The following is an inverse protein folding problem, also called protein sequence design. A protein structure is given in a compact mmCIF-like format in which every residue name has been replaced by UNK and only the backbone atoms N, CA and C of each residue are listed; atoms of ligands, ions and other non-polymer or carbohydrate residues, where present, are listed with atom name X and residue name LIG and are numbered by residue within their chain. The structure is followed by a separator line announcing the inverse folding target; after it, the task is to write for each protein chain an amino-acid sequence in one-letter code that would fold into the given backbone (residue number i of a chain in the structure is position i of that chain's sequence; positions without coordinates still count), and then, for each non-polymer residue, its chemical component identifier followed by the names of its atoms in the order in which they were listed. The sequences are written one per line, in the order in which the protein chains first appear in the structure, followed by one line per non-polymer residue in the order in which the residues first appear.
data_IF_467287137981
#
_entry.id   IF_467287137981
#
_cell.length_a   1.000
_cell.length_b   1.000
_cell.length_c   1.000
_cell.angle_alpha   90.00
_cell.angle_beta   90.00
_cell.angle_gamma   90.00
#
_symmetry.space_group_name_H-M   'P 1'
#
loop_
_entity.id
_entity.type
_entity.pdbx_description
1 polymer ?
#
# COMPACT_ATOMS: atom_id res chain seq x y z
N UNK A 1 43.87 -9.09 -4.01
CA UNK A 1 42.84 -9.96 -4.46
C UNK A 1 43.08 -10.47 -6.11
N UNK A 2 43.64 -11.63 -5.48
CA UNK A 2 43.60 -12.59 -6.71
C UNK A 2 43.22 -12.53 -8.19
N UNK A 3 42.19 -11.99 -8.20
CA UNK A 3 41.17 -11.58 -9.49
C UNK A 3 41.34 -11.21 -10.65
N UNK A 4 42.43 -10.14 -9.96
CA UNK A 4 42.93 -9.07 -10.68
C UNK A 4 44.38 -9.15 -11.78
N UNK A 5 45.43 -10.45 -11.31
CA UNK A 5 46.46 -10.46 -11.65
C UNK A 5 46.54 -12.00 -12.99
N UNK A 6 45.32 -12.50 -12.89
CA UNK A 6 45.34 -13.25 -13.86
C UNK A 6 43.83 -13.69 -14.22
N UNK A 7 43.08 -13.08 -15.05
CA UNK A 7 41.69 -13.07 -15.77
C UNK A 7 41.74 -14.59 -15.93
N UNK A 8 41.20 -15.60 -15.71
CA UNK A 8 40.59 -16.79 -16.45
C UNK A 8 40.55 -16.59 -17.75
N UNK A 9 40.42 -17.57 -18.73
CA UNK A 9 39.51 -17.27 -19.91
C UNK A 9 38.45 -17.57 -20.04
N UNK A 10 37.56 -16.61 -19.37
CA UNK A 10 35.69 -16.33 -19.88
C UNK A 10 36.04 -17.81 -20.30
N UNK A 11 35.22 -18.66 -20.11
CA UNK A 11 34.08 -19.62 -20.83
C UNK A 11 33.09 -19.48 -21.57
N UNK A 12 33.17 -18.37 -22.46
CA UNK A 12 31.82 -17.59 -22.92
C UNK A 12 31.02 -18.38 -22.92
N UNK A 13 31.19 -19.58 -23.64
CA UNK A 13 30.05 -20.70 -24.22
C UNK A 13 28.93 -21.40 -23.11
N UNK A 14 29.64 -21.47 -22.13
CA UNK A 14 28.80 -22.02 -20.78
C UNK A 14 28.57 -20.77 -19.97
N UNK A 15 29.09 -19.55 -20.04
CA UNK A 15 28.18 -18.25 -19.94
C UNK A 15 26.75 -17.98 -20.12
N UNK A 16 27.07 -18.10 -21.98
CA UNK A 16 26.38 -17.65 -23.04
C UNK A 16 24.71 -18.87 -22.67
N UNK A 17 25.03 -20.27 -22.19
CA UNK A 17 24.18 -21.00 -22.31
C UNK A 17 23.38 -20.67 -20.75
N UNK A 18 23.83 -20.58 -19.72
CA UNK A 18 23.59 -20.51 -18.50
C UNK A 18 22.79 -18.82 -18.48
N UNK A 19 23.21 -18.02 -18.94
CA UNK A 19 21.93 -16.44 -19.17
C UNK A 19 21.27 -16.68 -20.19
N UNK A 20 21.44 -17.99 -21.44
CA UNK A 20 19.83 -18.45 -21.89
C UNK A 20 18.86 -18.84 -21.43
N UNK A 21 19.26 -19.54 -20.67
CA UNK A 21 18.27 -20.48 -19.67
C UNK A 21 17.79 -19.26 -18.49
N UNK A 22 18.82 -18.89 -17.85
CA UNK A 22 18.46 -18.00 -16.94
C UNK A 22 16.95 -16.58 -17.47
N UNK A 23 17.16 -16.06 -19.22
CA UNK A 23 16.34 -15.06 -19.58
C UNK A 23 14.96 -16.10 -19.58
N UNK A 24 15.10 -17.69 -20.46
CA UNK A 24 14.29 -18.38 -20.56
C UNK A 24 13.36 -18.30 -19.47
N UNK A 25 13.67 -18.47 -18.21
CA UNK A 25 13.05 -19.20 -17.10
C UNK A 25 12.23 -17.74 -16.32
N UNK A 26 12.73 -16.19 -16.32
CA UNK A 26 12.53 -15.18 -16.09
C UNK A 26 11.31 -14.69 -16.98
N UNK A 27 11.66 -14.76 -18.33
CA UNK A 27 10.16 -14.59 -19.07
C UNK A 27 9.24 -15.38 -19.53
N UNK A 28 9.27 -16.48 -18.91
CA UNK A 28 7.77 -17.82 -18.22
C UNK A 28 7.47 -16.82 -17.15
N UNK A 29 8.29 -16.88 -15.59
CA UNK A 29 7.91 -16.17 -14.68
C UNK A 29 7.13 -14.94 -15.13
N UNK A 30 7.47 -13.62 -15.99
CA UNK A 30 7.08 -12.57 -15.96
C UNK A 30 5.78 -12.80 -16.87
N UNK A 31 5.51 -13.81 -17.48
CA UNK A 31 4.14 -14.04 -18.10
C UNK A 31 3.13 -14.85 -17.77
N UNK A 32 3.63 -16.04 -16.79
CA UNK A 32 2.70 -15.78 -15.70
C UNK A 32 2.17 -14.61 -14.66
N UNK A 33 3.50 -13.94 -14.34
CA UNK A 33 2.63 -13.29 -13.13
C UNK A 33 1.89 -11.88 -13.92
N UNK A 34 2.24 -11.60 -15.09
CA UNK A 34 1.35 -10.66 -15.68
C UNK A 34 -0.21 -10.49 -15.59
N UNK A 35 -0.40 -11.26 -15.22
CA UNK A 35 -1.83 -11.94 -15.40
C UNK A 35 -3.01 -11.29 -13.72
N UNK A 36 -2.14 -10.82 -13.04
CA UNK A 36 -2.59 -10.56 -11.24
C UNK A 36 -2.03 -9.66 -11.11
N UNK A 37 -2.09 -8.07 -11.65
CA UNK A 37 -1.44 -6.84 -11.04
C UNK A 37 -2.27 -6.47 -9.84
N UNK A 38 -3.52 -6.76 -9.10
CA UNK A 38 -3.58 -6.02 -8.18
C UNK A 38 -3.19 -6.36 -6.97
N UNK A 39 -2.37 -7.09 -6.82
CA UNK A 39 -1.49 -7.13 -5.42
C UNK A 39 -0.21 -6.71 -5.61
N UNK A 40 0.32 -5.49 -4.46
CA UNK A 40 1.29 -5.28 -4.01
C UNK A 40 2.55 -6.47 -4.46
N UNK A 41 2.65 -7.72 -3.73
CA UNK A 41 3.63 -8.86 -3.95
C UNK A 41 3.97 -9.30 -5.45
N UNK A 42 2.59 -9.14 -6.08
CA UNK A 42 2.73 -9.73 -7.40
C UNK A 42 3.37 -8.75 -8.55
N UNK A 43 2.63 -7.31 -8.13
CA UNK A 43 3.53 -6.40 -8.53
C UNK A 43 4.97 -6.01 -8.77
N UNK A 44 5.66 -6.24 -7.27
CA UNK A 44 7.09 -6.55 -6.79
C UNK A 44 7.89 -7.43 -7.42
N UNK A 45 6.75 -8.97 -7.42
CA UNK A 45 7.52 -10.08 -8.05
C UNK A 45 7.72 -9.82 -9.74
N UNK A 46 6.71 -9.16 -10.28
CA UNK A 46 6.99 -8.85 -11.34
C UNK A 46 8.14 -7.91 -11.59
N UNK A 47 8.04 -6.60 -11.32
CA UNK A 47 9.27 -5.76 -11.00
C UNK A 47 10.79 -6.24 -10.95
N UNK A 48 10.79 -7.88 -10.11
CA UNK A 48 12.24 -7.94 -10.17
C UNK A 48 12.33 -9.03 -11.17
N UNK A 49 11.60 -9.79 -11.55
CA UNK A 49 11.48 -10.18 -12.83
C UNK A 49 11.69 -10.06 -14.05
N UNK A 50 11.33 -8.70 -14.49
CA UNK A 50 11.77 -7.85 -15.06
C UNK A 50 13.45 -7.12 -15.16
N UNK A 51 13.43 -6.91 -13.78
CA UNK A 51 14.62 -6.43 -13.78
C UNK A 51 16.09 -7.57 -14.25
N UNK A 52 15.97 -8.72 -13.67
CA UNK A 52 16.89 -10.06 -13.80
C UNK A 52 16.54 -10.38 -15.63
N UNK A 53 16.04 -10.20 -16.43
CA UNK A 53 15.38 -9.94 -17.82
C UNK A 53 16.13 -9.10 -18.23
N UNK A 54 15.78 -7.63 -18.16
CA UNK A 54 16.79 -7.11 -18.14
C UNK A 54 18.62 -7.14 -18.10
N UNK A 55 18.54 -7.45 -16.84
CA UNK A 55 19.89 -7.57 -16.37
C UNK A 55 20.59 -9.15 -17.92
N UNK A 56 19.96 -9.99 -17.69
CA UNK A 56 20.40 -10.91 -18.72
C UNK A 56 20.62 -10.63 -19.99
N UNK A 57 19.68 -10.06 -20.91
CA UNK A 57 20.14 -8.80 -22.04
C UNK A 57 21.35 -8.37 -21.98
N UNK A 58 21.22 -7.30 -21.13
CA UNK A 58 22.30 -6.36 -21.13
C UNK A 58 23.79 -7.26 -20.94
N UNK A 59 23.71 -8.35 -20.04
CA UNK A 59 25.10 -9.36 -19.64
C UNK A 59 25.17 -9.98 -21.33
N UNK A 60 24.43 -10.83 -22.12
CA UNK A 60 24.29 -10.72 -23.83
C UNK A 60 25.20 -9.77 -24.53
N UNK A 61 23.91 -8.88 -24.56
CA UNK A 61 24.87 -7.29 -25.49
C UNK A 61 26.04 -6.97 -25.02
N UNK A 62 26.35 -7.21 -23.91
CA UNK A 62 27.66 -7.11 -23.29
C UNK A 62 28.80 -7.72 -23.58
N UNK A 63 28.35 -9.08 -23.37
CA UNK A 63 29.58 -9.84 -23.60
C UNK A 63 29.68 -10.11 -25.60
N UNK A 64 28.61 -9.82 -26.02
CA UNK A 64 28.75 -9.95 -27.70
C UNK A 64 29.73 -8.32 -28.07
N UNK A 65 29.56 -7.75 -27.08
CA UNK A 65 30.18 -6.17 -27.49
C UNK A 65 31.55 -6.24 -27.02
N UNK A 66 31.99 -6.69 -25.71
CA UNK A 66 33.01 -7.09 -25.79
C UNK A 66 34.00 -8.02 -26.71
N UNK A 67 33.18 -9.52 -27.19
CA UNK A 67 33.88 -10.02 -28.02
C UNK A 67 34.24 -9.41 -29.47
N UNK A 68 33.39 -8.36 -30.01
CA UNK A 68 33.75 -7.76 -31.13
C UNK A 68 34.94 -6.28 -30.86
N UNK A 69 34.84 -5.94 -30.38
CA UNK A 69 35.77 -4.67 -29.53
C UNK A 69 37.12 -5.10 -28.96
N UNK A 70 37.19 -5.89 -27.74
CA UNK A 70 38.02 -6.27 -27.04
C UNK A 70 37.86 -5.18 -25.32
N UNK A 71 37.37 -4.24 -25.63
CA UNK A 71 36.81 -3.68 -24.13
C UNK A 71 36.51 -4.04 -23.20
N UNK A 72 37.14 -4.75 -22.39
CA UNK A 72 36.75 -5.43 -21.09
C UNK A 72 36.01 -4.24 -20.06
N UNK A 73 36.45 -2.64 -20.08
CA UNK A 73 35.54 -2.01 -19.75
C UNK A 73 33.88 -1.63 -19.74
N UNK A 74 33.44 -2.19 -21.05
CA UNK A 74 32.21 -2.69 -21.20
C UNK A 74 31.18 -3.16 -20.10
N UNK A 75 31.91 -4.49 -19.25
CA UNK A 75 30.98 -4.90 -18.45
C UNK A 75 30.85 -4.32 -17.25
N UNK A 76 31.39 -3.39 -16.28
CA UNK A 76 31.10 -2.71 -15.27
C UNK A 76 30.45 -1.73 -15.91
N UNK A 77 30.20 -1.22 -16.95
CA UNK A 77 29.84 -0.01 -17.01
C UNK A 77 28.22 -0.93 -17.38
N UNK A 78 28.21 -1.71 -17.96
CA UNK A 78 26.64 -1.84 -18.30
C UNK A 78 26.03 -2.40 -16.41
N UNK A 79 27.08 -3.32 -15.60
CA UNK A 79 26.56 -3.55 -14.58
C UNK A 79 25.90 -2.44 -13.67
N UNK A 80 26.46 -1.05 -13.88
CA UNK A 80 26.20 -0.18 -12.83
C UNK A 80 24.77 0.22 -13.69
N UNK A 81 24.49 0.42 -15.01
CA UNK A 81 23.32 0.95 -15.79
C UNK A 81 22.41 -0.34 -15.50
N UNK A 82 22.45 -1.21 -14.97
CA UNK A 82 21.55 -2.38 -14.38
C UNK A 82 21.18 -2.00 -13.12
N UNK A 83 22.30 -2.00 -12.33
CA UNK A 83 21.99 -1.58 -10.86
C UNK A 83 21.06 -0.34 -10.88
N UNK A 84 21.14 0.31 -11.20
CA UNK A 84 20.84 1.89 -11.55
C UNK A 84 19.07 1.67 -11.73
N UNK A 85 18.74 0.99 -13.18
CA UNK A 85 17.24 0.56 -13.32
C UNK A 85 16.75 -0.45 -12.34
N UNK A 86 17.39 -1.00 -11.73
CA UNK A 86 16.43 -1.98 -10.74
C UNK A 86 16.57 -1.29 -9.39
N UNK A 87 17.30 -0.01 -9.26
CA UNK A 87 17.46 0.64 -7.60
C UNK A 87 16.25 1.42 -7.99
N UNK A 88 15.73 2.28 -9.00
CA UNK A 88 14.69 2.80 -9.83
C UNK A 88 13.36 2.21 -9.74
N UNK A 89 13.86 1.52 -10.47
CA UNK A 89 12.17 0.57 -9.80
C UNK A 89 11.95 -0.39 -9.01
N UNK A 90 12.77 -0.53 -7.62
CA UNK A 90 12.29 -0.65 -6.55
C UNK A 90 11.96 0.52 -5.37
N UNK A 91 12.45 1.47 -5.71
CA UNK A 91 11.71 2.96 -5.07
C UNK A 91 10.71 3.15 -4.68
N UNK A 92 9.85 3.01 -5.69
CA UNK A 92 8.09 2.95 -5.64
C UNK A 92 7.66 1.74 -4.88
N UNK A 93 8.46 0.70 -4.72
CA UNK A 93 7.42 -0.67 -4.02
C UNK A 93 8.45 -0.22 -2.54
N UNK A 94 9.32 0.47 -2.35
CA UNK A 94 10.12 0.59 -1.06
C UNK A 94 9.06 1.48 -0.38
N UNK A 95 9.07 2.57 -1.08
CA UNK A 95 8.29 3.70 -0.43
C UNK A 95 6.56 3.57 -0.17
N UNK A 96 5.96 2.61 -1.01
CA UNK A 96 4.77 2.23 -0.80
C UNK A 96 4.90 0.73 0.77
N UNK A 97 5.69 0.64 0.91
CA UNK A 97 6.02 -0.49 2.02
C UNK A 97 6.19 0.53 3.38
N UNK A 98 6.77 1.54 3.50
CA UNK A 98 6.92 2.17 4.06
C UNK A 98 6.16 2.83 4.39
N UNK A 99 4.94 3.42 3.49
CA UNK A 99 3.75 4.20 4.04
C UNK A 99 2.65 3.35 4.37
N UNK A 100 2.93 1.85 4.00
CA UNK A 100 1.86 1.13 4.74
C UNK A 100 2.68 1.19 6.28
N UNK A 101 3.42 0.74 6.22
CA UNK A 101 4.40 0.18 7.98
C UNK A 101 4.29 1.56 8.75
N UNK A 102 4.28 2.86 8.19
CA UNK A 102 4.06 3.95 9.11
C UNK A 102 2.45 4.28 9.37
N UNK A 103 1.47 3.33 9.12
CA UNK A 103 0.46 3.60 8.64
C UNK A 103 -0.33 4.80 8.18
N UNK A 104 0.49 5.53 6.90
CA UNK A 104 0.08 6.68 5.98
C UNK A 104 -1.47 6.47 5.18
N UNK A 105 -1.72 7.33 4.91
CA UNK A 105 -2.67 7.40 4.45
C UNK A 105 -3.04 6.69 2.87
N UNK A 106 -4.00 5.84 2.91
CA UNK A 106 -4.01 4.88 1.38
C UNK A 106 -3.86 6.02 -0.29
N UNK A 107 -3.02 5.66 -0.74
CA UNK A 107 -2.96 6.74 -2.30
C UNK A 107 -4.15 6.76 -2.82
N UNK A 108 -4.99 8.07 -2.63
CA UNK A 108 -5.52 8.06 -3.53
C UNK A 108 -7.27 9.10 -2.99
N UNK A 109 -7.14 8.65 -1.57
CA UNK A 109 -7.85 9.38 -0.73
C UNK A 109 -7.46 10.60 -0.54
N UNK A 110 -8.72 11.40 -0.10
CA UNK A 110 -8.58 12.35 -0.31
C UNK A 110 -9.51 12.81 1.40
N UNK A 111 -8.28 13.04 2.55
CA UNK A 111 -9.04 12.86 3.92
C UNK A 111 -10.33 14.34 3.89
N UNK A 112 -9.94 15.33 3.34
CA UNK A 112 -11.21 16.45 3.65
C UNK A 112 -12.26 15.83 3.00
N UNK A 113 -12.34 15.10 1.39
CA UNK A 113 -13.32 14.22 1.10
C UNK A 113 -14.40 13.51 1.92
N UNK A 114 -13.47 12.67 2.27
CA UNK A 114 -14.24 11.62 3.44
C UNK A 114 -14.65 12.70 4.75
N UNK A 115 -13.95 13.68 5.04
CA UNK A 115 -15.05 14.27 6.51
C UNK A 115 -15.92 15.03 5.56
N UNK A 116 -16.05 15.94 4.83
CA UNK A 116 -17.12 16.05 3.77
C UNK A 116 -18.10 14.71 3.36
N UNK A 117 -17.71 13.50 3.14
CA UNK A 117 -18.84 13.22 3.05
C UNK A 117 -19.58 12.62 4.42
N UNK A 118 -18.75 12.59 5.41
CA UNK A 118 -19.31 11.70 6.77
C UNK A 118 -20.19 13.12 7.03
N UNK A 119 -19.98 14.18 7.67
CA UNK A 119 -20.71 15.85 7.59
C UNK A 119 -21.70 15.74 6.70
N UNK A 120 -21.81 15.66 5.44
CA UNK A 120 -23.03 15.21 4.99
C UNK A 120 -24.25 14.59 4.92
N UNK A 121 -23.97 13.62 5.93
CA UNK A 121 -25.12 12.87 6.60
C UNK A 121 -25.49 13.11 7.29
N UNK A 122 -27.04 13.28 7.31
CA UNK A 122 -28.16 13.70 8.28
C UNK A 122 -28.23 12.74 9.26
N UNK A 123 -28.32 13.98 10.40
CA UNK A 123 -27.77 14.05 12.20
C UNK A 123 -26.34 14.11 12.16
N UNK A 124 -25.51 14.36 11.19
CA UNK A 124 -24.21 14.84 11.77
C UNK A 124 -23.52 16.48 12.24
N UNK A 125 -23.58 16.52 13.37
CA UNK A 125 -23.08 17.97 13.68
C UNK A 125 -21.75 18.21 12.91
N UNK A 126 -20.92 17.70 13.10
CA UNK A 126 -19.40 17.56 12.81
C UNK A 126 -19.02 16.35 13.28
N UNK A 127 -17.86 16.10 12.54
CA UNK A 127 -16.25 14.92 12.43
C UNK A 127 -15.05 15.47 12.95
N UNK A 128 -14.58 15.08 13.98
CA UNK A 128 -12.94 15.72 14.27
C UNK A 128 -12.16 14.21 14.84
N UNK A 129 -10.97 14.22 14.88
CA UNK A 129 -10.01 13.13 15.04
C UNK A 129 -10.17 12.14 13.80
N UNK A 130 -10.24 12.66 12.32
CA UNK A 130 -10.23 11.60 11.43
C UNK A 130 -8.76 11.23 11.22
N UNK A 131 -9.05 9.95 11.32
CA UNK A 131 -7.47 9.11 11.33
C UNK A 131 -8.05 7.68 10.17
N UNK A 132 -7.19 7.60 9.24
CA UNK A 132 -7.17 6.72 7.91
C UNK A 132 -5.66 6.38 7.31
N UNK A 133 -5.53 5.13 7.70
CA UNK A 133 -4.69 4.05 7.30
C UNK A 133 -4.87 3.33 6.72
N UNK A 134 -3.81 2.77 6.04
CA UNK A 134 -3.82 0.80 5.33
C UNK A 134 -3.19 -0.03 6.58
N UNK A 135 -4.06 -0.88 5.96
CA UNK A 135 -3.48 -2.04 6.90
C UNK A 135 -2.47 -2.99 6.02
N UNK A 136 -3.02 -3.09 4.66
CA UNK A 136 -2.31 -3.44 3.48
C UNK A 136 -3.37 -2.88 1.99
N UNK A 137 -2.43 -3.00 0.87
CA UNK A 137 -2.83 -2.36 -0.24
C UNK A 137 -4.17 -2.03 -0.43
N UNK A 138 -4.73 -3.50 -0.06
CA UNK A 138 -6.40 -3.64 -0.50
C UNK A 138 -7.05 -3.57 0.60
N UNK A 139 -6.72 -3.35 1.85
CA UNK A 139 -7.22 -3.04 3.13
C UNK A 139 -7.18 -1.72 4.09
N UNK A 140 -8.41 -0.74 3.67
CA UNK A 140 -8.02 0.24 4.56
C UNK A 140 -8.96 0.57 5.95
N UNK A 141 -7.91 1.41 6.89
CA UNK A 141 -8.95 1.79 8.20
C UNK A 141 -9.44 2.81 8.30
N UNK A 142 -10.56 3.06 9.27
CA UNK A 142 -10.90 4.40 9.84
C UNK A 142 -11.25 4.32 10.93
N UNK A 143 -10.30 5.51 11.84
CA UNK A 143 -11.19 5.68 12.95
C UNK A 143 -11.56 7.34 13.14
N UNK A 144 -12.46 7.62 13.71
CA UNK A 144 -13.08 9.04 13.88
C UNK A 144 -14.22 9.51 15.11
N UNK A 145 -14.12 10.85 15.58
CA UNK A 145 -15.31 10.69 16.32
C UNK A 145 -16.24 12.29 15.54
N UNK A 146 -17.54 11.46 15.78
CA UNK A 146 -18.60 11.91 15.10
C UNK A 146 -19.34 12.62 15.77
N UNK A 147 -20.00 13.78 15.91
CA UNK A 147 -20.62 14.82 16.61
C UNK A 147 -22.14 14.77 16.28
N UNK A 148 -22.99 14.11 16.80
CA UNK A 148 -24.75 14.15 16.93
C UNK A 148 -25.16 14.92 17.73
N UNK A 149 -26.78 14.97 17.52
CA UNK A 149 -27.79 16.04 18.47
C UNK A 149 -28.10 14.86 19.79
N UNK A 150 -28.87 15.37 20.50
CA UNK A 150 -29.53 15.00 21.77
C UNK A 150 -30.05 13.54 21.47
N UNK A 151 -30.06 12.37 20.90
CA UNK A 151 -30.69 11.48 20.51
C UNK A 151 -30.11 10.16 20.98
N UNK A 152 -31.39 9.21 20.87
CA UNK A 152 -31.51 8.00 21.39
C UNK A 152 -30.08 7.44 20.84
N UNK A 153 -29.54 6.25 21.82
CA UNK A 153 -28.73 5.47 21.46
C UNK A 153 -28.92 4.61 19.60
N UNK A 154 -30.38 4.39 19.72
CA UNK A 154 -30.76 3.29 18.51
C UNK A 154 -30.82 4.33 17.25
N UNK A 155 -31.26 5.64 17.25
CA UNK A 155 -31.01 6.78 16.53
C UNK A 155 -29.15 6.76 16.05
N UNK A 156 -28.61 6.94 16.91
CA UNK A 156 -27.24 7.24 17.00
C UNK A 156 -26.58 5.81 15.53
N UNK A 157 -27.04 4.60 16.17
CA UNK A 157 -26.71 3.11 15.64
C UNK A 157 -27.21 3.60 13.63
N UNK A 158 -28.44 3.89 13.82
CA UNK A 158 -28.35 4.09 12.61
C UNK A 158 -28.04 5.36 11.65
N UNK A 159 -27.18 6.09 12.13
CA UNK A 159 -26.13 6.74 12.10
C UNK A 159 -25.22 6.90 11.36
N UNK A 160 -24.41 5.69 12.37
CA UNK A 160 -23.42 5.14 12.31
C UNK A 160 -23.54 3.97 10.76
N UNK A 161 -24.58 3.18 10.47
CA UNK A 161 -24.44 2.55 9.65
C UNK A 161 -24.70 3.14 8.54
N UNK A 162 -25.64 4.31 7.87
CA UNK A 162 -24.95 5.05 6.76
C UNK A 162 -23.85 5.83 7.04
N UNK A 163 -23.22 6.12 7.91
CA UNK A 163 -21.95 6.12 7.54
C UNK A 163 -21.20 4.90 6.85
N UNK A 164 -21.16 4.09 7.58
CA UNK A 164 -20.63 2.78 7.12
C UNK A 164 -20.88 3.00 6.10
N UNK A 165 -22.14 2.41 5.78
CA UNK A 165 -22.55 2.54 4.06
C UNK A 165 -21.83 3.21 3.19
N UNK A 166 -21.78 4.57 3.27
CA UNK A 166 -21.35 5.61 2.32
C UNK A 166 -19.80 5.40 2.24
N UNK A 167 -18.98 5.17 3.26
CA UNK A 167 -17.55 5.20 3.06
C UNK A 167 -17.32 3.48 2.60
N UNK A 168 -18.38 2.49 2.45
CA UNK A 168 -17.51 1.61 2.13
C UNK A 168 -18.09 1.60 0.51
N UNK A 169 -19.64 2.26 0.34
CA UNK A 169 -19.83 2.39 -0.95
C UNK A 169 -19.25 3.81 -1.85
N UNK A 170 -18.20 4.53 -1.52
CA UNK A 170 -17.42 5.40 -2.19
C UNK A 170 -16.13 5.51 -2.40
N UNK A 171 -15.43 4.86 -1.48
CA UNK A 171 -14.06 5.00 -0.46
C UNK A 171 -13.40 3.77 -0.50
N UNK A 172 -14.36 3.03 -0.32
CA UNK A 172 -14.19 0.84 -0.01
C UNK A 172 -13.45 0.95 1.24
N UNK A 173 -13.62 1.47 1.84
CA UNK A 173 -13.33 1.63 3.96
C UNK A 173 -14.68 0.58 4.30
N UNK A 174 -13.70 -0.69 4.38
CA UNK A 174 -15.10 -1.83 5.48
C UNK A 174 -14.72 -1.82 6.73
N UNK A 175 -13.34 -1.29 7.14
CA UNK A 175 -13.07 -0.87 8.58
C UNK A 175 -13.04 0.05 8.95
N UNK A 176 -14.00 0.55 9.93
CA UNK A 176 -14.00 1.52 10.67
C UNK A 176 -14.86 1.85 12.24
N UNK A 177 -14.29 2.43 13.02
CA UNK A 177 -14.08 3.21 14.15
C UNK A 177 -14.99 3.77 14.52
N UNK A 178 -15.67 4.31 14.48
CA UNK A 178 -16.76 5.53 15.08
C UNK A 178 -17.23 5.74 16.31
N UNK A 179 -16.61 6.73 17.12
CA UNK A 179 -17.11 7.13 18.27
C UNK A 179 -18.13 8.07 18.34
N UNK A 180 -19.14 7.91 18.51
CA UNK A 180 -20.39 8.54 18.52
C UNK A 180 -20.44 9.56 19.90
N UNK A 181 -20.28 11.09 19.73
CA UNK A 181 -20.25 12.05 20.97
C UNK A 181 -21.71 12.78 20.85
N UNK A 182 -22.40 13.19 21.48
CA UNK A 182 -23.38 14.04 21.73
C UNK A 182 -22.55 15.15 22.47
N UNK A 183 -23.70 16.42 21.89
CA UNK A 183 -23.45 17.79 21.97
C UNK A 183 -24.29 18.25 23.08
N UNK A 184 -25.50 17.53 23.88
CA UNK A 184 -25.74 17.37 25.44
C UNK A 184 -24.67 18.73 26.57
N UNK A 185 -25.05 19.60 26.24
CA UNK A 185 -23.93 20.82 27.73
C UNK A 185 -24.51 20.10 28.63
N UNK A 186 -25.50 19.68 29.29
CA UNK A 186 -26.32 19.30 30.61
C UNK A 186 -25.10 17.73 30.95
N UNK A 187 -24.59 17.56 30.51
CA UNK A 187 -23.76 16.34 30.28
C UNK A 187 -22.47 15.64 30.90
N UNK A 188 -21.96 16.98 30.58
CA UNK A 188 -20.66 17.78 30.69
C UNK A 188 -19.56 16.61 30.18
N UNK A 189 -20.09 15.61 29.47
CA UNK A 189 -19.06 14.68 28.82
C UNK A 189 -19.18 14.48 27.22
N UNK A 190 -18.92 14.62 26.34
CA UNK A 190 -18.79 14.34 24.66
C UNK A 190 -19.36 12.95 24.73
N UNK A 191 -20.19 12.50 25.38
CA UNK A 191 -20.12 10.69 25.05
C UNK A 191 -22.09 10.32 24.89
N UNK A 192 -21.76 9.37 24.40
CA UNK A 192 -23.72 8.77 24.39
C UNK A 192 -23.29 7.73 25.15
N UNK A 193 -24.49 7.91 25.87
CA UNK A 193 -24.92 6.43 26.89
C UNK A 193 -26.32 5.52 27.04
N UNK A 194 -25.93 4.70 26.28
CA UNK A 194 -26.81 3.71 26.87
C UNK A 194 -27.62 3.48 27.97
N UNK A 195 -28.67 4.40 28.29
CA UNK A 195 -28.71 3.78 30.22
C UNK A 195 -30.39 2.65 29.80
N UNK A 196 -30.16 1.22 30.13
CA UNK A 196 -31.38 0.64 29.99
C UNK A 196 -32.00 1.31 31.30
N UNK A 197 -33.63 1.73 31.09
CA UNK A 197 -34.32 2.23 31.69
C UNK A 197 -34.46 1.39 33.00
N UNK A 198 -33.88 2.11 34.05
CA UNK A 198 -34.38 1.55 34.83
C UNK A 198 -35.46 2.04 35.89
N UNK A 199 -36.58 1.59 36.33
CA UNK A 199 -37.53 2.39 36.75
C UNK A 199 -36.72 3.31 37.91
N UNK A 200 -38.06 4.34 38.24
CA UNK A 200 -38.31 5.45 38.96
C UNK A 200 -37.81 5.42 40.53
N UNK A 201 -36.58 4.57 41.21
CA UNK A 201 -36.21 4.40 42.48
C UNK A 201 -35.57 5.02 43.41
N UNK A 202 -34.65 6.50 42.81
CA UNK A 202 -33.91 7.26 43.54
C UNK A 202 -34.46 8.42 43.48
N UNK A 203 -35.76 8.73 43.24
CA UNK A 203 -36.39 10.38 43.49
C UNK A 203 -37.07 9.88 44.52
N UNK A 204 -36.79 9.78 45.85
CA UNK A 204 -37.10 9.72 47.08
C UNK A 204 -36.44 9.58 48.32
N UNK A 205 -35.33 9.68 48.03
CA UNK A 205 -33.99 9.12 49.40
C UNK A 205 -33.49 10.54 49.21
#
# INVERSE_FOLDING_TARGET
MPVVQNPEHIKSLEMMAIATVGLAANLLSAYYLHGSSDNINMRAALYHVLGDALASVGVMLGGVLIWWTGWYVIDPVISVVICGIIVIGGIGLVRESVNILMEGTPSGIDLDEVAKTISGIEGVIGVHDLHLWCISPEISSLSAHVLVGDITCSSADAIRDRINDALLGRFGIAHTALQLECTCTECGRNILLCISAAPQLYRNL
#
